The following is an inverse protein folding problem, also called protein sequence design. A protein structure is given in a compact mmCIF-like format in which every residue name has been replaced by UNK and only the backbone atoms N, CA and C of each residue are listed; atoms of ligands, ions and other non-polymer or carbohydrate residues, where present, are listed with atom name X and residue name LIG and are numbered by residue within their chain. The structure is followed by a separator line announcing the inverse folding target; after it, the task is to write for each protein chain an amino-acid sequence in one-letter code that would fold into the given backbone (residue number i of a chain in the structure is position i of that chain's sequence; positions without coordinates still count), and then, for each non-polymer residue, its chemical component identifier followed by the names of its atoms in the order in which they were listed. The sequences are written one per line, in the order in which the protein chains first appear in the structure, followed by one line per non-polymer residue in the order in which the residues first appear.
data_IF_657027669823
#
_entry.id   IF_657027669823
#
_cell.length_a   1.000
_cell.length_b   1.000
_cell.length_c   1.000
_cell.angle_alpha   90.00
_cell.angle_beta   90.00
_cell.angle_gamma   90.00
#
_symmetry.space_group_name_H-M   'P 1'
#
loop_
_entity.id
_entity.type
_entity.pdbx_description
1 polymer ?
#
# COMPACT_ATOMS: atom_id res chain seq x y z
N UNK A 1 24.62 -26.47 27.77
CA UNK A 1 23.29 -26.04 27.59
C UNK A 1 23.60 -24.61 27.92
N UNK A 2 24.04 -23.36 26.81
CA UNK A 2 23.99 -22.64 27.17
C UNK A 2 24.13 -21.51 26.02
N UNK A 3 23.74 -21.98 24.73
CA UNK A 3 23.56 -20.78 23.10
C UNK A 3 22.49 -20.24 23.22
N UNK A 4 21.02 -20.71 24.26
CA UNK A 4 20.06 -19.71 23.49
C UNK A 4 19.62 -18.58 25.06
N UNK A 5 20.25 -18.22 25.91
CA UNK A 5 20.03 -17.52 27.02
C UNK A 5 20.61 -15.71 26.15
N UNK A 6 21.66 -15.98 25.02
CA UNK A 6 21.93 -14.38 24.59
C UNK A 6 21.33 -14.15 23.46
N UNK A 7 20.13 -14.70 23.02
CA UNK A 7 19.26 -14.15 21.80
C UNK A 7 18.10 -13.44 22.53
N UNK A 8 18.60 -11.85 22.03
CA UNK A 8 17.25 -11.49 22.27
C UNK A 8 16.02 -12.33 21.92
N UNK A 9 14.76 -12.44 22.55
CA UNK A 9 13.91 -13.05 21.68
C UNK A 9 12.95 -11.65 21.48
N UNK A 10 13.28 -11.28 20.28
CA UNK A 10 12.53 -10.07 19.28
C UNK A 10 10.80 -10.70 19.39
N UNK A 11 10.29 -10.15 20.27
CA UNK A 11 8.66 -10.85 20.30
C UNK A 11 8.12 -9.86 18.81
N UNK A 12 7.38 -11.10 18.26
CA UNK A 12 7.20 -10.98 16.59
C UNK A 12 6.19 -10.40 16.63
N UNK A 13 6.04 -8.86 17.04
CA UNK A 13 4.97 -8.16 17.06
C UNK A 13 5.09 -7.04 15.74
N UNK A 14 4.90 -7.70 14.89
CA UNK A 14 5.46 -6.96 13.50
C UNK A 14 3.80 -5.76 13.52
N UNK A 15 4.27 -4.78 14.16
CA UNK A 15 3.26 -3.46 13.82
C UNK A 15 2.83 -3.64 12.27
N UNK A 16 1.81 -4.04 11.32
CA UNK A 16 1.66 -4.00 10.49
C UNK A 16 2.19 -2.22 10.25
N UNK A 17 3.04 -2.17 9.33
CA UNK A 17 3.38 -1.00 8.62
C UNK A 17 2.19 -0.57 8.13
N UNK A 18 1.59 0.96 8.81
CA UNK A 18 0.50 1.31 8.43
C UNK A 18 0.91 2.07 7.00
N UNK A 19 0.67 1.34 5.60
CA UNK A 19 0.52 2.22 4.31
C UNK A 19 0.28 3.57 4.42
N UNK A 20 0.83 4.62 5.15
CA UNK A 20 -0.16 6.14 5.17
C UNK A 20 -1.48 6.17 3.43
N UNK A 21 -0.90 6.26 2.59
CA UNK A 21 -1.99 6.01 1.35
C UNK A 21 -2.68 5.14 1.19
N UNK A 22 -2.81 3.70 2.26
CA UNK A 22 -3.60 2.92 2.55
C UNK A 22 -5.02 3.18 3.10
N UNK A 23 -5.75 3.03 1.56
CA UNK A 23 -7.48 3.93 2.28
C UNK A 23 -8.08 2.93 1.90
N UNK A 24 -9.62 3.28 2.30
CA UNK A 24 -10.98 2.23 1.74
C UNK A 24 -11.44 2.20 0.32
N UNK A 25 -10.91 3.25 -0.12
CA UNK A 25 -10.86 3.70 -1.27
C UNK A 25 -9.58 2.12 -2.24
N UNK A 26 -8.35 2.20 -1.80
CA UNK A 26 -7.33 1.42 -2.29
C UNK A 26 -7.72 0.12 -1.68
N UNK A 27 -8.50 -0.22 -1.28
CA UNK A 27 -9.08 -1.65 -0.61
C UNK A 27 -10.22 -2.16 -1.60
N UNK A 28 -11.34 -1.23 -1.85
CA UNK A 28 -12.15 -1.51 -2.35
C UNK A 28 -11.62 -1.62 -4.39
N UNK A 29 -10.77 -0.46 -4.86
CA UNK A 29 -10.35 -0.62 -6.06
C UNK A 29 -9.58 -1.87 -6.42
N UNK A 30 -8.94 -2.37 -5.12
CA UNK A 30 -7.99 -3.46 -5.44
C UNK A 30 -9.24 -5.10 -5.80
N UNK A 31 -9.93 -5.30 -4.79
CA UNK A 31 -11.02 -5.67 -4.84
C UNK A 31 -11.68 -6.23 -6.04
N UNK A 32 -12.23 -4.85 -6.93
CA UNK A 32 -12.74 -4.14 -7.85
C UNK A 32 -12.03 -5.31 -9.58
N UNK A 33 -10.21 -4.90 -9.11
CA UNK A 33 -9.96 -5.37 -9.95
C UNK A 33 -9.43 -7.12 -10.08
N UNK A 34 -9.51 -7.30 -8.81
CA UNK A 34 -9.39 -8.89 -8.91
C UNK A 34 -10.32 -9.76 -9.49
N UNK A 35 -11.23 -9.00 -8.81
CA UNK A 35 -13.21 -9.23 -9.65
C UNK A 35 -12.84 -9.18 -10.95
N UNK A 36 -12.76 -8.20 -11.89
CA UNK A 36 -11.92 -8.09 -13.01
C UNK A 36 -11.07 -9.09 -14.02
N UNK A 37 -10.32 -9.23 -13.20
CA UNK A 37 -8.97 -10.35 -13.53
C UNK A 37 -9.66 -11.49 -13.50
N UNK A 38 -10.14 -12.07 -12.25
CA UNK A 38 -11.30 -13.27 -12.05
C UNK A 38 -11.85 -13.28 -12.98
N UNK A 39 -12.60 -12.73 -13.71
CA UNK A 39 -13.83 -12.41 -14.78
C UNK A 39 -13.06 -12.65 -16.28
N UNK A 40 -12.14 -12.16 -16.67
CA UNK A 40 -11.29 -12.21 -17.51
C UNK A 40 -10.67 -13.53 -17.60
N UNK A 41 -9.81 -14.25 -16.40
CA UNK A 41 -9.45 -15.44 -16.20
C UNK A 41 -10.39 -16.58 -16.92
N UNK A 42 -11.26 -16.72 -16.11
CA UNK A 42 -12.33 -17.41 -16.58
C UNK A 42 -12.97 -17.33 -18.10
N UNK A 43 -13.48 -16.22 -18.46
CA UNK A 43 -13.84 -15.96 -20.35
C UNK A 43 -12.54 -15.44 -20.60
N UNK A 44 -11.36 -16.19 -21.19
CA UNK A 44 -10.24 -15.85 -21.81
C UNK A 44 -10.69 -15.86 -23.30
N UNK A 45 -10.42 -14.72 -23.74
CA UNK A 45 -10.65 -14.08 -25.43
C UNK A 45 -11.70 -13.39 -25.69
N UNK A 46 -12.57 -13.11 -24.28
CA UNK A 46 -13.42 -12.04 -24.25
C UNK A 46 -13.13 -10.95 -24.71
N UNK A 47 -13.04 -10.01 -25.61
CA UNK A 47 -12.63 -8.40 -25.77
C UNK A 47 -14.11 -7.82 -24.67
N UNK A 48 -14.73 -8.10 -24.06
CA UNK A 48 -15.55 -6.95 -23.29
C UNK A 48 -14.62 -7.59 -21.71
N UNK A 49 -14.12 -8.42 -21.40
CA UNK A 49 -13.86 -8.93 -20.54
C UNK A 49 -12.45 -8.29 -20.27
N UNK A 50 -12.00 -8.30 -21.21
CA UNK A 50 -10.44 -7.68 -21.13
C UNK A 50 -10.38 -6.13 -20.98
N UNK A 51 -11.32 -5.03 -21.75
CA UNK A 51 -11.70 -4.09 -21.70
C UNK A 51 -12.20 -3.56 -19.50
N UNK A 52 -12.57 -4.25 -19.71
CA UNK A 52 -13.64 -4.35 -18.37
C UNK A 52 -12.28 -4.10 -17.52
N UNK A 53 -11.43 -4.72 -17.89
CA UNK A 53 -10.14 -5.72 -16.96
C UNK A 53 -8.80 -4.12 -16.81
N UNK A 54 -9.18 -3.69 -18.25
CA UNK A 54 -8.22 -2.61 -18.47
C UNK A 54 -8.70 -1.17 -17.30
N UNK A 55 -9.96 -1.04 -17.50
CA UNK A 55 -10.53 -0.02 -16.87
C UNK A 55 -10.51 -0.10 -15.28
N UNK A 56 -10.40 -1.02 -14.89
CA UNK A 56 -10.39 -1.42 -13.44
C UNK A 56 -9.05 -0.98 -12.94
N UNK A 57 -7.74 -1.51 -13.79
CA UNK A 57 -6.82 -1.40 -13.91
C UNK A 57 -6.29 -0.35 -13.78
N UNK A 58 -6.76 0.83 -14.90
CA UNK A 58 -6.20 2.22 -14.81
C UNK A 58 -6.96 2.95 -13.71
N UNK A 59 -7.75 2.51 -13.05
CA UNK A 59 -8.59 3.41 -12.59
C UNK A 59 -8.03 2.79 -11.18
N UNK A 60 -7.48 1.82 -10.53
CA UNK A 60 -6.33 1.28 -9.40
C UNK A 60 -5.72 2.40 -9.78
N UNK A 61 -4.77 2.17 -10.52
CA UNK A 61 -3.38 2.62 -10.59
C UNK A 61 -3.61 4.63 -10.51
N UNK A 62 -5.04 5.03 -10.95
CA UNK A 62 -5.21 6.36 -10.29
C UNK A 62 -5.22 6.35 -9.02
N UNK A 63 -6.05 5.73 -8.60
CA UNK A 63 -6.28 6.09 -6.81
C UNK A 63 -5.22 5.73 -6.37
N UNK A 64 -4.48 4.75 -6.47
CA UNK A 64 -2.78 5.00 -5.87
C UNK A 64 -2.13 5.64 -5.90
N UNK A 65 -2.07 6.28 -7.00
CA UNK A 65 -0.92 7.71 -6.85
C UNK A 65 -1.67 8.69 -6.24
N UNK A 66 -3.41 9.25 -6.24
CA UNK A 66 -3.94 9.88 -5.67
C UNK A 66 -3.41 10.02 -4.21
N UNK A 67 -3.81 8.79 -4.07
CA UNK A 67 -3.97 8.57 -2.13
C UNK A 67 -2.21 8.49 -1.78
N UNK A 68 -1.23 8.26 -2.84
CA UNK A 68 0.33 8.29 -2.28
C UNK A 68 0.99 10.07 -2.67
N UNK A 69 -0.29 10.95 -3.15
CA UNK A 69 0.08 12.70 -3.47
C UNK A 69 -0.21 13.00 -2.51
N UNK A 70 -2.01 12.51 -1.73
CA UNK A 70 -2.20 13.01 -1.08
C UNK A 70 -1.49 12.72 0.70
N UNK A 71 -1.24 11.73 0.68
CA UNK A 71 -0.23 10.98 1.88
C UNK A 71 0.80 11.99 1.52
N UNK A 72 1.49 12.48 0.82
CA UNK A 72 2.77 13.24 0.42
C UNK A 72 2.53 14.68 0.94
N UNK A 73 1.40 14.81 0.16
CA UNK A 73 0.74 16.23 1.16
C UNK A 73 0.83 16.65 2.31
N UNK A 74 0.41 15.50 3.00
CA UNK A 74 0.26 15.41 4.37
C UNK A 74 0.84 15.32 5.13
N UNK A 75 1.97 15.01 4.92
CA UNK A 75 3.24 14.61 5.78
C UNK A 75 4.20 15.96 5.07
N UNK A 76 4.36 16.42 4.13
CA UNK A 76 4.95 17.49 3.62
C UNK A 76 4.50 19.13 4.92
N UNK A 77 2.73 19.17 4.40
CA UNK A 77 2.23 20.06 6.12
C UNK A 77 2.10 19.60 7.39
N UNK A 78 2.68 18.65 7.85
CA UNK A 78 3.01 18.02 8.96
C UNK A 78 3.94 18.45 9.86
N UNK A 79 5.34 18.89 9.09
CA UNK A 79 6.51 19.38 9.15
C UNK A 79 6.58 20.56 10.19
N UNK A 80 7.14 20.87 10.48
CA UNK A 80 7.55 21.89 12.13
C UNK A 80 8.93 21.88 12.70
N UNK A 81 8.53 22.40 13.40
CA UNK A 81 10.33 22.80 14.24
C UNK A 81 10.28 21.48 14.97
N UNK A 82 9.56 21.21 15.58
CA UNK A 82 9.56 19.61 16.44
C UNK A 82 9.66 18.14 15.76
N UNK A 83 9.36 18.45 14.57
CA UNK A 83 10.00 17.54 13.73
C UNK A 83 11.53 16.55 13.57
N UNK A 84 11.91 16.12 14.35
CA UNK A 84 12.83 15.41 14.62
C UNK A 84 13.81 14.94 12.62
N UNK A 85 14.84 14.81 12.66
CA UNK A 85 15.55 14.76 11.12
C UNK A 85 15.29 13.21 11.14
N UNK A 86 15.52 12.45 12.17
CA UNK A 86 15.43 11.02 12.64
C UNK A 86 14.20 10.63 12.22
N UNK A 87 13.07 11.24 12.29
CA UNK A 87 11.65 10.69 11.73
C UNK A 87 11.43 11.41 10.50
N UNK A 88 11.99 12.17 9.80
CA UNK A 88 11.68 12.43 8.33
C UNK A 88 12.35 10.99 7.37
N UNK A 89 13.62 10.82 8.00
CA UNK A 89 14.73 9.65 7.46
C UNK A 89 13.97 8.90 7.83
N UNK A 90 13.49 8.18 8.96
CA UNK A 90 12.41 6.93 8.95
C UNK A 90 11.21 6.74 8.05
N UNK A 91 10.71 7.92 7.79
CA UNK A 91 9.16 7.84 6.85
C UNK A 91 9.87 8.34 4.88
N UNK A 92 10.95 8.65 4.71
CA UNK A 92 11.80 8.88 3.34
C UNK A 92 11.53 7.35 3.17
N UNK A 93 12.52 6.23 4.35
CA UNK A 93 13.41 5.27 3.37
C UNK A 93 11.86 4.14 3.89
N UNK A 94 11.25 4.18 4.38
CA UNK A 94 10.35 3.22 4.58
C UNK A 94 8.91 3.00 3.48
N UNK A 95 9.46 4.52 2.33
CA UNK A 95 8.46 4.62 1.09
C UNK A 95 9.16 3.87 0.03
#
# INVERSE_FOLDING_TARGET
MLALQTTPRTSGRFTKRFVPWWNAAGTNTVREKRAGFSRLRRHRGDPQCLEAFRRCRAQASRIFKEAQRASWKAYVSSINVHTSLTDVFNKVISQ
#
